data_IF_401399422130
#
_entry.id   IF_401399422130
#
_cell.length_a   1.000
_cell.length_b   1.000
_cell.length_c   1.000
_cell.angle_alpha   90.00
_cell.angle_beta   90.00
_cell.angle_gamma   90.00
#
_symmetry.space_group_name_H-M   'P 1'
#
loop_
_entity.id
_entity.type
_entity.pdbx_description
1 polymer ?
#
# COMPACT_ATOMS: atom_id res chain seq x y z
N UNK A 1 11.60 -19.94 -4.95
CA UNK A 1 9.88 -20.07 -4.41
C UNK A 1 9.68 -18.70 -3.92
N UNK A 2 8.48 -18.09 -4.09
CA UNK A 2 8.03 -16.91 -3.81
C UNK A 2 7.94 -17.31 -2.02
N UNK A 3 8.47 -15.80 -1.25
CA UNK A 3 8.50 -16.26 -0.01
C UNK A 3 7.12 -14.84 0.11
N UNK A 4 6.73 -15.25 1.43
CA UNK A 4 5.02 -14.29 1.28
C UNK A 4 6.10 -13.08 2.33
N UNK A 5 6.00 -11.64 2.15
CA UNK A 5 6.17 -10.71 2.65
C UNK A 5 4.90 -9.64 3.41
N UNK A 6 5.27 -9.73 4.49
CA UNK A 6 3.79 -9.17 5.60
C UNK A 6 4.33 -7.06 5.00
N UNK A 7 3.26 -6.88 4.66
CA UNK A 7 3.89 -5.53 4.07
C UNK A 7 2.74 -4.62 5.02
N UNK A 8 2.57 -3.66 5.19
CA UNK A 8 1.97 -2.30 5.68
C UNK A 8 1.26 -1.89 4.51
N UNK A 9 -0.34 -1.58 4.89
CA UNK A 9 -1.37 -1.63 3.52
C UNK A 9 -2.41 -0.49 4.24
N UNK A 10 -2.89 0.22 3.04
CA UNK A 10 -3.96 1.09 3.76
C UNK A 10 -5.47 0.94 2.82
N UNK A 11 -6.47 0.13 3.58
CA UNK A 11 -7.47 -0.02 2.98
C UNK A 11 -8.60 0.75 2.69
N UNK A 12 -9.59 1.37 2.33
CA UNK A 12 -10.17 2.19 2.10
C UNK A 12 -11.25 1.72 1.01
N UNK A 13 -12.51 3.06 1.10
CA UNK A 13 -13.17 2.80 -0.20
C UNK A 13 -12.96 3.39 -1.23
N UNK A 14 -12.93 2.72 -2.27
CA UNK A 14 -12.45 2.93 -3.89
C UNK A 14 -13.05 4.25 -3.93
N UNK A 15 -12.09 5.11 -4.97
CA UNK A 15 -12.62 5.96 -5.40
C UNK A 15 -11.62 6.58 -6.88
N UNK A 16 -12.01 7.29 -7.94
CA UNK A 16 -11.20 7.19 -9.03
C UNK A 16 -9.64 8.11 -8.62
N UNK A 17 -10.44 9.64 -8.07
CA UNK A 17 -9.35 10.25 -7.48
C UNK A 17 -9.75 11.02 -6.62
N UNK A 18 -9.08 10.80 -5.45
CA UNK A 18 -9.41 11.77 -4.25
C UNK A 18 -8.58 13.13 -4.20
N UNK A 19 -9.22 14.29 -4.38
CA UNK A 19 -8.46 15.77 -4.56
C UNK A 19 -6.90 16.07 -3.34
N UNK A 20 -6.54 15.34 -3.47
CA UNK A 20 -4.93 15.37 -2.37
C UNK A 20 -4.34 16.38 -3.93
N UNK A 21 -3.61 17.38 -3.19
CA UNK A 21 -2.56 18.05 -4.25
C UNK A 21 -1.47 17.36 -3.93
N UNK A 22 -0.90 16.71 -5.28
CA UNK A 22 0.32 16.83 -5.95
C UNK A 22 0.47 15.04 -5.51
N UNK A 23 -0.57 14.57 -4.68
CA UNK A 23 -0.17 12.94 -5.06
C UNK A 23 -2.02 12.60 -5.19
N UNK A 24 -2.37 12.09 -5.93
CA UNK A 24 -3.60 11.37 -6.36
C UNK A 24 -4.05 9.88 -5.43
N UNK A 25 -4.52 9.50 -4.61
CA UNK A 25 -4.87 8.80 -4.49
C UNK A 25 -6.72 7.97 -4.36
N UNK A 26 -6.54 6.78 -4.72
CA UNK A 26 -8.16 6.38 -5.10
C UNK A 26 -8.21 5.06 -4.14
N UNK A 27 -8.45 5.88 -2.68
CA UNK A 27 -8.68 5.16 -1.68
C UNK A 27 -9.30 6.42 -0.93
N UNK A 28 -10.50 6.08 -0.08
CA UNK A 28 -10.76 7.07 0.88
C UNK A 28 -11.31 6.67 2.51
N UNK A 29 -11.15 7.48 3.27
CA UNK A 29 -11.77 6.59 4.50
C UNK A 29 -10.40 5.45 5.17
N UNK A 30 -9.62 5.59 5.02
CA UNK A 30 -8.81 4.14 5.12
C UNK A 30 -8.37 3.82 6.29
N UNK A 31 -8.20 2.59 6.50
CA UNK A 31 -7.43 2.32 7.75
C UNK A 31 -5.99 1.24 7.08
N UNK A 32 -5.08 1.25 8.58
CA UNK A 32 -3.77 0.63 8.43
C UNK A 32 -4.22 -0.77 8.89
N UNK A 33 -3.56 -1.79 7.66
CA UNK A 33 -3.48 -3.36 8.19
C UNK A 33 -2.01 -3.75 7.67
N UNK A 34 -1.96 -4.79 7.94
CA UNK A 34 -0.89 -5.63 7.64
C UNK A 34 -0.99 -7.04 6.56
N UNK A 35 -0.22 -7.14 5.42
CA UNK A 35 -0.62 -8.31 4.77
C UNK A 35 -0.55 -9.76 5.18
N UNK A 36 -1.56 -10.83 4.91
CA UNK A 36 -2.99 -10.70 4.48
C UNK A 36 -4.21 -9.94 4.70
N UNK A 37 -4.38 -9.04 3.61
CA UNK A 37 -5.87 -8.46 4.39
C UNK A 37 -7.30 -9.23 3.42
N UNK A 38 -8.47 -9.24 3.94
CA UNK A 38 -9.20 -9.48 2.98
C UNK A 38 -10.30 -8.31 3.05
N UNK A 39 -10.44 -7.55 1.66
CA UNK A 39 -11.34 -6.64 1.00
C UNK A 39 -12.53 -6.76 1.50
N UNK A 40 -13.25 -5.89 1.67
CA UNK A 40 -14.39 -5.93 1.53
C UNK A 40 -14.96 -5.06 0.27
N UNK A 41 -16.36 -5.48 -0.35
CA UNK A 41 -17.15 -5.53 -1.50
C UNK A 41 -16.80 -3.72 -1.67
N UNK A 42 -15.90 -3.07 -2.58
CA UNK A 42 -16.15 -1.82 -2.90
C UNK A 42 -14.69 -1.12 -1.90
N UNK A 43 -13.91 -1.77 -1.71
CA UNK A 43 -12.41 -1.32 -0.78
C UNK A 43 -11.46 -1.57 -2.21
N UNK A 44 -10.40 -1.17 -1.60
CA UNK A 44 -8.70 -1.13 -2.00
C UNK A 44 -7.84 -0.92 -1.24
N UNK A 45 -7.04 -1.47 -1.65
CA UNK A 45 -5.74 -1.56 -1.09
C UNK A 45 -4.73 -0.92 -1.45
N UNK A 46 -3.91 0.09 -0.97
CA UNK A 46 -2.75 0.90 -1.18
C UNK A 46 -1.80 0.80 -0.41
N UNK A 47 -0.06 0.76 -0.79
CA UNK A 47 0.96 0.32 0.14
C UNK A 47 0.56 1.59 1.10
N UNK A 48 1.16 1.01 2.34
CA UNK A 48 1.29 2.43 2.95
C UNK A 48 2.73 3.24 3.28
N UNK A 49 3.62 2.54 2.84
CA UNK A 49 4.95 3.30 2.37
C UNK A 49 5.95 2.95 0.96
N UNK A 50 6.91 3.60 1.25
CA UNK A 50 7.55 3.32 -0.81
C UNK A 50 8.92 2.44 -0.40
N UNK A 51 8.60 1.48 0.67
CA UNK A 51 9.82 0.58 0.84
C UNK A 51 9.41 -0.27 -0.33
N UNK A 52 8.46 -0.86 -0.19
CA UNK A 52 7.97 -1.98 -2.23
C UNK A 52 7.45 -0.65 -2.80
N UNK A 53 7.96 -1.71 -4.19
CA UNK A 53 6.96 -1.13 -5.30
C UNK A 53 6.03 -2.25 -5.92
N UNK A 54 5.07 -2.20 -5.93
CA UNK A 54 3.68 -3.34 -6.38
C UNK A 54 4.05 -3.32 -8.24
N UNK A 55 4.48 -4.49 -8.49
CA UNK A 55 4.61 -4.53 -10.22
C UNK A 55 3.22 -4.37 -11.09
N UNK A 56 1.86 -4.08 -10.14
CA UNK A 56 0.35 -4.39 -10.73
C UNK A 56 -0.32 -3.07 -9.65
N UNK A 57 -0.90 -2.46 -10.31
CA UNK A 57 -1.71 -1.14 -9.93
C UNK A 57 -2.43 -1.22 -8.92
N UNK A 58 -3.19 -2.58 -8.91
CA UNK A 58 -4.19 -2.76 -7.86
C UNK A 58 -3.31 -4.45 -7.23
N UNK A 59 -3.75 -4.12 -5.66
CA UNK A 59 -3.11 -4.94 -4.66
C UNK A 59 -4.58 -6.02 -4.52
N UNK A 60 -4.57 -6.64 -5.35
CA UNK A 60 -5.78 -7.86 -5.21
C UNK A 60 -5.52 -9.52 -5.66
N UNK A 61 -5.30 -10.28 -4.56
CA UNK A 61 -5.24 -11.48 -4.90
C UNK A 61 -3.77 -11.83 -4.35
N UNK A 62 -2.70 -12.32 -5.01
CA UNK A 62 -1.82 -12.19 -5.24
C UNK A 62 -0.58 -11.15 -5.66
N UNK A 63 0.27 -10.40 -5.36
CA UNK A 63 0.93 -9.20 -5.90
C UNK A 63 2.39 -9.50 -6.09
N UNK A 64 2.85 -9.21 -6.65
CA UNK A 64 4.90 -9.14 -6.47
C UNK A 64 4.98 -7.97 -6.49
N UNK A 65 5.80 -7.80 -5.30
CA UNK A 65 6.73 -6.25 -4.46
C UNK A 65 8.02 -6.65 -4.82
N UNK A 66 8.73 -5.51 -5.47
CA UNK A 66 9.82 -5.06 -5.87
C UNK A 66 10.53 -4.31 -4.71
N UNK A 67 11.86 -4.67 -3.89
CA UNK A 67 12.21 -3.24 -3.06
C UNK A 67 12.30 -2.23 -4.23
N UNK A 68 12.20 -1.04 -3.40
CA UNK A 68 12.05 0.17 -3.72
C UNK A 68 13.84 0.77 -3.69
N UNK A 69 14.55 0.92 -4.83
CA UNK A 69 16.15 1.16 -4.53
C UNK A 69 16.59 2.35 -3.99
N UNK A 70 15.22 3.07 -4.18
CA UNK A 70 15.20 4.48 -3.72
C UNK A 70 14.25 5.05 -2.38
N UNK A 71 14.24 4.03 -1.71
CA UNK A 71 14.13 3.40 -0.87
C UNK A 71 14.88 4.61 0.57
N UNK A 72 14.62 5.83 1.27
CA UNK A 72 15.23 5.75 2.41
C UNK A 72 14.83 5.87 3.58
N UNK A 73 15.19 4.94 4.31
CA UNK A 73 14.85 4.14 5.41
C UNK A 73 14.59 5.48 6.32
N UNK A 74 13.35 5.85 7.10
CA UNK A 74 13.52 7.02 7.89
C UNK A 74 14.67 6.77 9.21
N UNK A 75 15.18 7.38 9.82
CA UNK A 75 16.57 7.01 10.64
C UNK A 75 15.37 7.01 12.09
N UNK A 76 15.73 6.37 12.37
CA UNK A 76 14.52 6.15 13.79
C UNK A 76 15.69 6.94 14.70
N UNK A 77 14.76 8.31 14.67
CA UNK A 77 14.99 9.35 16.51
C UNK A 77 15.07 8.30 17.52
N UNK A 78 16.35 8.23 17.86
CA UNK A 78 16.50 7.15 19.06
C UNK A 78 15.93 8.90 20.31
N UNK A 79 14.52 8.67 20.73
CA UNK A 79 14.33 10.11 21.67
C UNK A 79 15.06 9.61 23.39
#
# INVERSE_FOLDING_TARGET
LLLQVGVTVRVGQAVDVVAQAGKPKTITGFQTHTTPVLLAYGERAELANEEYIAMTPYLEGLVILKKNPDYDAPVAVKK
#
